data_IF_507505076915
#
_entry.id   IF_507505076915
#
_cell.length_a   1.000
_cell.length_b   1.000
_cell.length_c   1.000
_cell.angle_alpha   90.00
_cell.angle_beta   90.00
_cell.angle_gamma   90.00
#
_symmetry.space_group_name_H-M   'P 1'
#
loop_
_entity.id
_entity.type
_entity.pdbx_description
1 polymer ?
#
# COMPACT_ATOMS: atom_id res chain seq x y z
N UNK A 1 -24.94 2.94 0.51
CA UNK A 1 -24.42 1.43 -0.17
C UNK A 1 -23.88 0.79 0.38
N UNK A 2 -24.50 -0.14 1.61
CA UNK A 2 -24.21 -1.89 1.68
C UNK A 2 -22.96 -2.27 2.12
N UNK A 3 -22.40 -2.87 3.16
CA UNK A 3 -23.19 -3.91 3.35
C UNK A 3 -22.87 -4.35 4.67
N UNK A 4 -24.20 -4.60 5.95
CA UNK A 4 -23.93 -5.14 7.04
C UNK A 4 -24.19 -6.64 6.96
N UNK A 5 -23.28 -7.38 7.33
CA UNK A 5 -23.55 -8.33 7.69
C UNK A 5 -22.56 -8.82 9.01
N UNK A 6 -22.52 -9.46 10.23
CA UNK A 6 -23.34 -10.64 10.49
C UNK A 6 -24.04 -10.18 11.97
N UNK A 7 -25.25 -10.39 12.22
CA UNK A 7 -26.24 -11.29 13.40
C UNK A 7 -25.10 -12.38 14.39
N UNK A 8 -24.49 -12.25 15.27
CA UNK A 8 -24.36 -13.59 15.95
C UNK A 8 -24.22 -13.29 17.51
N UNK A 9 -25.40 -13.20 18.22
CA UNK A 9 -25.97 -14.11 19.48
C UNK A 9 -24.83 -12.77 20.85
N UNK A 10 -25.96 -11.82 21.37
CA UNK A 10 -26.07 -11.19 21.89
C UNK A 10 -25.22 -11.29 23.46
N UNK A 11 -24.14 -11.99 23.61
CA UNK A 11 -23.24 -11.79 25.49
C UNK A 11 -22.20 -10.98 25.18
N UNK A 12 -21.28 -11.17 23.99
CA UNK A 12 -19.83 -10.75 23.88
C UNK A 12 -19.41 -9.34 22.72
N UNK A 13 -20.58 -8.72 22.82
CA UNK A 13 -20.39 -7.44 21.71
C UNK A 13 -19.36 -6.49 22.25
N UNK A 14 -19.57 -5.84 23.52
CA UNK A 14 -19.29 -4.70 24.16
C UNK A 14 -17.88 -4.64 24.38
N UNK A 15 -16.65 -5.57 24.50
CA UNK A 15 -15.43 -5.54 24.34
C UNK A 15 -14.66 -5.37 23.26
N UNK A 16 -14.71 -5.80 21.94
CA UNK A 16 -14.71 -5.80 20.44
C UNK A 16 -14.69 -4.28 20.33
N UNK A 17 -15.29 -3.42 20.59
CA UNK A 17 -15.00 -1.55 20.18
C UNK A 17 -14.23 -0.76 20.59
N UNK A 18 -13.54 -1.32 21.26
CA UNK A 18 -12.28 -0.41 22.30
C UNK A 18 -11.35 -0.45 21.36
N UNK A 19 -10.83 -1.50 20.77
CA UNK A 19 -9.53 -1.84 20.28
C UNK A 19 -9.35 -1.21 18.53
N UNK A 20 -10.75 -0.40 18.12
CA UNK A 20 -10.54 -0.03 16.92
C UNK A 20 -9.91 1.43 16.83
N UNK A 21 -10.32 2.08 18.07
CA UNK A 21 -9.72 3.94 18.01
C UNK A 21 -8.43 3.69 17.95
N UNK A 22 -7.68 3.24 18.32
CA UNK A 22 -6.20 3.72 18.08
C UNK A 22 -5.80 3.70 16.70
N UNK A 23 -6.48 3.92 15.76
CA UNK A 23 -5.91 4.23 14.35
C UNK A 23 -5.65 6.17 14.06
N UNK A 24 -4.30 6.23 15.05
CA UNK A 24 -4.15 7.66 15.12
C UNK A 24 -4.47 8.39 13.98
N UNK A 25 -4.90 9.18 13.83
CA UNK A 25 -5.95 10.58 13.04
C UNK A 25 -4.62 11.22 12.38
N UNK A 26 -3.73 10.66 11.68
CA UNK A 26 -3.18 10.97 10.64
C UNK A 26 -3.28 12.49 9.47
N UNK A 27 -3.88 13.91 10.21
CA UNK A 27 -4.04 14.71 9.83
C UNK A 27 -3.11 15.03 8.48
N UNK A 28 -3.79 14.96 7.63
CA UNK A 28 -3.12 15.59 6.14
C UNK A 28 -2.18 14.15 5.40
N UNK A 29 -2.52 13.18 4.86
CA UNK A 29 -1.97 12.35 4.83
C UNK A 29 -2.78 10.85 3.95
N UNK A 30 -2.36 10.67 2.50
CA UNK A 30 -3.16 9.79 1.82
C UNK A 30 -3.01 8.19 2.51
N UNK A 31 -4.44 7.64 2.45
CA UNK A 31 -4.37 6.46 3.79
C UNK A 31 -3.64 5.11 3.18
N UNK A 32 -2.64 4.81 3.92
CA UNK A 32 -1.85 3.58 4.02
C UNK A 32 -2.54 2.57 3.68
N UNK A 33 -3.95 2.26 3.97
CA UNK A 33 -4.85 1.51 3.62
C UNK A 33 -5.33 1.16 2.28
N UNK A 34 -5.55 2.16 2.17
CA UNK A 34 -6.02 2.42 0.45
C UNK A 34 -4.74 2.63 -0.28
N UNK A 35 -3.72 2.87 -0.33
CA UNK A 35 -2.16 2.35 -1.09
C UNK A 35 -2.13 0.74 -0.86
N UNK A 36 -2.22 0.53 0.20
CA UNK A 36 -2.05 -0.89 0.08
C UNK A 36 -3.12 -1.95 -0.95
N UNK A 37 -3.99 -1.36 -0.77
CA UNK A 37 -5.64 -1.89 -1.57
C UNK A 37 -5.05 -1.88 -2.81
N UNK A 38 -4.34 -1.00 -3.52
CA UNK A 38 -3.96 -0.79 -4.97
C UNK A 38 -3.00 -1.67 -5.01
N UNK A 39 -1.86 -2.41 -4.44
CA UNK A 39 -1.54 -3.10 -4.72
C UNK A 39 -1.56 -4.68 -4.29
N UNK A 40 -2.94 -5.18 -3.79
CA UNK A 40 -3.53 -5.67 -3.16
C UNK A 40 -3.24 -7.34 -4.71
N UNK A 41 -3.57 -6.51 -5.69
CA UNK A 41 -3.51 -7.61 -7.38
C UNK A 41 -2.15 -7.95 -7.36
N UNK A 42 -0.98 -7.52 -6.75
CA UNK A 42 0.32 -7.35 -7.03
C UNK A 42 0.66 -8.06 -5.93
N UNK A 43 0.49 -9.19 -5.25
CA UNK A 43 0.79 -10.31 -4.47
C UNK A 43 1.09 -11.55 -5.16
N UNK A 44 0.21 -12.67 -5.67
CA UNK A 44 0.88 -13.42 -6.15
C UNK A 44 2.30 -13.09 -7.07
N UNK A 45 2.23 -11.81 -7.92
CA UNK A 45 4.19 -11.43 -8.52
C UNK A 45 4.49 -11.27 -7.20
N UNK A 46 4.22 -10.37 -6.24
CA UNK A 46 5.45 -10.01 -5.19
C UNK A 46 5.88 -11.66 -4.52
N UNK A 47 5.06 -12.37 -4.73
CA UNK A 47 5.05 -13.45 -4.06
C UNK A 47 5.74 -15.03 -5.14
N UNK A 48 5.92 -14.09 -6.22
CA UNK A 48 6.72 -15.28 -7.61
C UNK A 48 5.89 -16.01 -7.49
N UNK A 49 4.33 -16.20 -7.67
CA UNK A 49 3.44 -17.13 -7.97
C UNK A 49 3.37 -16.74 -9.13
N UNK A 50 3.45 -15.53 -10.19
CA UNK A 50 3.61 -15.55 -11.01
C UNK A 50 4.87 -14.60 -11.93
N UNK A 51 4.97 -15.14 -13.51
CA UNK A 51 5.58 -14.67 -14.14
C UNK A 51 5.96 -12.84 -14.09
N UNK A 52 4.56 -12.76 -14.33
CA UNK A 52 4.39 -11.08 -14.59
C UNK A 52 3.34 -10.93 -13.72
N UNK A 53 2.79 -9.44 -13.68
CA UNK A 53 2.07 -8.52 -13.23
C UNK A 53 1.18 -8.89 -13.83
N UNK A 54 -0.33 -8.97 -13.15
CA UNK A 54 -2.04 -8.91 -13.63
C UNK A 54 -2.09 -7.36 -14.08
N UNK A 55 -2.85 -7.38 -15.24
CA UNK A 55 -3.33 -5.45 -15.25
C UNK A 55 -3.91 -4.80 -13.94
N UNK A 56 -4.65 -5.66 -13.49
CA UNK A 56 -5.19 -5.11 -12.41
C UNK A 56 -4.47 -4.77 -11.14
N UNK A 57 -2.82 -5.13 -11.15
CA UNK A 57 -1.73 -5.33 -10.60
C UNK A 57 -1.17 -3.52 -10.97
N UNK A 58 -0.82 -3.67 -12.25
CA UNK A 58 0.08 -2.77 -13.10
C UNK A 58 -1.63 -1.22 -13.03
N UNK A 59 -2.43 -1.59 -12.67
CA UNK A 59 -3.37 -0.74 -13.18
C UNK A 59 -3.17 -0.14 -11.84
N UNK A 60 -3.48 -0.70 -10.33
CA UNK A 60 -2.81 -0.28 -8.92
C UNK A 60 -1.71 0.20 -8.55
N UNK A 61 -0.65 -0.05 -9.23
CA UNK A 61 0.83 0.24 -9.08
C UNK A 61 0.74 1.35 -10.18
N UNK A 62 0.00 1.88 -11.12
CA UNK A 62 0.41 3.03 -11.45
C UNK A 62 -0.84 4.56 -10.92
N UNK A 63 -2.09 4.02 -10.29
CA UNK A 63 -2.63 5.07 -9.58
C UNK A 63 -1.36 5.22 -8.64
N UNK A 64 -0.92 4.31 -7.81
CA UNK A 64 0.02 4.47 -6.47
C UNK A 64 1.40 5.46 -7.25
N UNK A 65 1.44 5.25 -8.50
CA UNK A 65 2.75 6.29 -8.59
C UNK A 65 2.15 7.47 -9.01
N UNK A 66 0.98 7.45 -9.69
CA UNK A 66 0.39 9.08 -9.92
C UNK A 66 0.24 9.64 -8.27
N UNK A 67 0.15 9.12 -7.28
CA UNK A 67 -0.66 9.89 -6.16
C UNK A 67 1.13 9.85 -5.40
N UNK A 68 1.93 9.00 -5.72
CA UNK A 68 3.49 9.54 -4.99
C UNK A 68 4.02 10.79 -5.58
N UNK A 69 3.64 10.90 -6.94
CA UNK A 69 3.64 12.10 -7.56
C UNK A 69 3.07 13.21 -7.66
N UNK A 70 1.77 13.43 -6.73
CA UNK A 70 1.21 14.62 -6.26
C UNK A 70 1.54 15.59 -5.95
N UNK A 71 1.98 14.89 -4.75
CA UNK A 71 2.73 15.76 -3.83
C UNK A 71 3.79 15.11 -2.91
N UNK A 72 5.08 16.16 -2.42
CA UNK A 72 6.19 15.45 -1.64
C UNK A 72 5.31 14.85 -0.13
N UNK A 73 4.20 15.18 0.53
CA UNK A 73 3.50 14.51 1.50
C UNK A 73 2.97 13.81 1.06
N UNK A 74 2.76 13.44 -0.06
CA UNK A 74 1.57 11.85 -0.12
C UNK A 74 3.17 10.78 -0.27
N UNK A 75 4.02 11.36 -1.68
CA UNK A 75 5.48 10.63 -1.43
C UNK A 75 5.72 10.11 0.19
N UNK A 76 5.88 11.15 0.94
CA UNK A 76 6.69 10.35 2.41
C UNK A 76 5.40 9.58 2.98
N UNK A 77 4.50 10.17 2.75
CA UNK A 77 3.68 9.12 3.44
C UNK A 77 3.28 7.58 2.66
N UNK A 78 3.15 7.73 1.79
CA UNK A 78 3.34 6.30 0.51
C UNK A 78 4.64 5.59 1.34
N UNK A 79 5.80 5.91 1.34
CA UNK A 79 7.24 5.86 1.87
C UNK A 79 7.27 4.92 3.14
N UNK A 80 6.77 5.42 4.34
CA UNK A 80 6.41 5.68 5.26
C UNK A 80 5.28 4.52 5.98
N UNK A 81 4.34 4.17 5.18
CA UNK A 81 3.52 3.18 4.72
C UNK A 81 4.72 2.03 4.13
N UNK A 82 4.93 1.60 2.94
CA UNK A 82 5.88 0.85 2.15
C UNK A 82 6.47 -0.08 2.64
N UNK A 83 7.68 1.00 3.80
CA UNK A 83 8.56 0.87 4.63
C UNK A 83 8.23 0.13 5.62
N UNK A 84 7.07 0.40 6.42
CA UNK A 84 6.52 -0.19 7.44
C UNK A 84 6.10 -2.19 6.99
N UNK A 85 5.53 -2.09 5.89
CA UNK A 85 4.80 -2.92 5.69
C UNK A 85 5.70 -4.07 4.86
N UNK A 86 6.90 -3.72 4.26
CA UNK A 86 8.12 -4.52 3.65
C UNK A 86 9.55 -4.56 4.61
N UNK A 87 9.33 -4.36 6.16
CA UNK A 87 10.17 -4.94 7.32
C UNK A 87 9.13 -5.99 7.44
N UNK A 88 7.99 -6.40 7.39
CA UNK A 88 7.18 -7.72 7.88
C UNK A 88 6.83 -8.37 6.38
N UNK A 89 6.75 -7.96 5.37
CA UNK A 89 6.63 -8.61 4.22
C UNK A 89 7.63 -8.40 3.16
N UNK A 90 8.81 -8.51 3.50
CA UNK A 90 10.00 -8.17 2.38
C UNK A 90 9.70 -8.80 0.90
N UNK A 91 9.57 -7.93 -0.10
CA UNK A 91 9.38 -7.89 -1.37
C UNK A 91 10.98 -7.95 -2.03
N UNK A 92 11.75 -9.08 -2.18
CA UNK A 92 12.85 -8.45 -3.66
C UNK A 92 13.24 -7.53 -4.34
N UNK A 93 14.11 -6.77 -3.97
CA UNK A 93 13.98 -5.72 -4.87
C UNK A 93 14.07 -5.66 -6.46
N UNK A 94 14.77 -6.93 -7.34
CA UNK A 94 14.39 -7.30 -8.44
C UNK A 94 12.94 -7.81 -8.66
N UNK A 95 11.75 -8.12 -7.75
CA UNK A 95 10.91 -8.35 -8.32
C UNK A 95 9.61 -6.76 -8.21
N UNK A 96 10.62 -6.15 -7.47
CA UNK A 96 9.49 -4.37 -7.63
C UNK A 96 10.16 -3.89 -8.83
N UNK A 97 11.27 -4.09 -9.21
CA UNK A 97 12.31 -3.20 -10.56
C UNK A 97 11.29 -3.63 -11.97
N UNK A 98 11.30 -5.32 -11.79
CA UNK A 98 10.27 -5.80 -12.62
C UNK A 98 9.17 -5.32 -12.91
N UNK A 99 8.30 -5.03 -11.77
CA UNK A 99 6.98 -4.54 -11.81
C UNK A 99 6.91 -3.23 -12.55
N UNK A 100 8.55 -2.47 -12.05
CA UNK A 100 8.08 -1.18 -12.55
C UNK A 100 8.38 -1.41 -13.96
N UNK A 101 9.25 -1.88 -14.66
CA UNK A 101 9.22 -2.06 -15.76
C UNK A 101 8.03 -3.03 -16.56
N UNK A 102 7.31 -3.93 -15.91
CA UNK A 102 6.46 -4.63 -16.79
C UNK A 102 5.11 -3.85 -17.19
N UNK A 103 5.05 -3.09 -16.07
CA UNK A 103 3.82 -1.97 -16.07
C UNK A 103 4.11 -0.52 -16.49
N UNK A 104 5.14 -0.34 -17.36
CA UNK A 104 5.33 0.89 -17.49
C UNK A 104 4.94 2.05 -16.44
N UNK A 105 6.21 1.70 -15.49
CA UNK A 105 5.88 2.69 -14.69
C UNK A 105 7.55 4.10 -14.60
N UNK A 106 6.99 4.84 -14.43
CA UNK A 106 7.76 6.00 -14.19
C UNK A 106 7.75 6.57 -13.71
N UNK A 107 8.49 7.18 -12.36
CA UNK A 107 8.63 7.92 -11.36
C UNK A 107 10.07 8.83 -11.46
N UNK A 108 9.22 9.90 -11.84
CA UNK A 108 10.05 11.41 -12.36
C UNK A 108 10.78 12.09 -11.09
N UNK A 109 11.32 11.64 -9.66
CA UNK A 109 11.19 11.84 -8.76
C UNK A 109 12.19 11.45 -8.32
N UNK A 110 13.19 12.17 -7.70
CA UNK A 110 14.67 11.34 -6.82
C UNK A 110 14.67 10.99 -5.71
N UNK A 111 13.99 9.68 -5.76
CA UNK A 111 14.05 8.78 -4.79
C UNK A 111 15.45 8.22 -4.21
N UNK A 112 15.53 8.95 -3.15
CA UNK A 112 17.09 8.75 -2.35
C UNK A 112 17.22 7.40 -1.78
N UNK A 113 18.33 6.74 -2.73
CA UNK A 113 18.69 5.55 -2.95
C UNK A 113 18.52 4.07 -1.80
N UNK A 114 18.63 5.33 -0.56
CA UNK A 114 18.56 4.56 0.77
C UNK A 114 17.09 4.44 1.21
N UNK A 115 16.03 4.39 0.16
CA UNK A 115 14.84 4.92 0.93
C UNK A 115 14.32 5.42 1.96
N UNK A 116 15.03 6.44 2.15
CA UNK A 116 15.10 7.49 3.70
C UNK A 116 13.70 8.74 3.49
N UNK A 117 12.35 8.04 3.28
CA UNK A 117 11.58 8.44 3.94
C UNK A 117 11.43 9.77 4.39
N UNK A 118 12.61 10.46 4.89
CA UNK A 118 12.35 11.58 5.62
C UNK A 118 13.08 12.86 4.83
N UNK A 119 13.37 12.10 3.67
CA UNK A 119 14.68 13.32 2.29
C UNK A 119 14.36 13.51 0.79
N UNK A 120 13.03 12.38 1.20
CA UNK A 120 12.35 12.34 0.00
C UNK A 120 11.78 14.01 -0.16
#
# INVERSE_FOLDING_TARGET
>A
MAKTVTEYSSAGLMLVLALFLSQGIAKGSFDCRTLLGLLNPCQPFFLSQTLEPSIDCCIGAQALASIVESSEENMRSSCKCLKKVGKKHPVPGPIVMQLFSSCNIHINMTIDPNFNCSKL
#
